data_IF_597242063511
#
_entry.id   IF_597242063511
#
_cell.length_a   1.000
_cell.length_b   1.000
_cell.length_c   1.000
_cell.angle_alpha   90.00
_cell.angle_beta   90.00
_cell.angle_gamma   90.00
#
_symmetry.space_group_name_H-M   'P 1'
#
loop_
_entity.id
_entity.type
_entity.pdbx_description
1 polymer ?
#
# COMPACT_ATOMS: atom_id res chain seq x y z
N UNK A 1 -45.51 6.14 4.21
CA UNK A 1 -44.59 6.86 4.00
C UNK A 1 -43.31 6.34 4.06
N UNK A 2 -42.58 5.76 3.15
CA UNK A 2 -41.06 5.44 3.41
C UNK A 2 -40.19 6.24 2.51
N UNK A 3 -39.44 6.57 3.74
CA UNK A 3 -38.47 7.67 2.68
C UNK A 3 -37.02 6.71 2.58
N UNK A 4 -36.80 5.99 1.84
CA UNK A 4 -35.21 5.53 1.69
C UNK A 4 -34.64 6.80 0.39
N UNK A 5 -33.86 7.85 1.39
CA UNK A 5 -33.50 9.24 0.96
C UNK A 5 -32.47 8.60 0.18
N UNK A 6 -31.57 7.57 0.15
CA UNK A 6 -30.31 7.84 -0.14
C UNK A 6 -29.96 6.19 -0.14
N UNK A 7 -28.76 5.70 -1.70
CA UNK A 7 -28.35 4.13 -2.10
C UNK A 7 -27.99 4.41 -3.01
N UNK A 8 -27.07 3.17 -2.92
CA UNK A 8 -25.73 3.14 -4.19
C UNK A 8 -25.89 2.30 -5.33
N UNK A 9 -25.39 2.41 -6.45
CA UNK A 9 -25.54 2.06 -7.78
C UNK A 9 -23.94 1.79 -8.54
N UNK A 10 -23.44 0.21 -8.75
CA UNK A 10 -21.98 0.36 -9.53
C UNK A 10 -22.53 0.62 -10.62
N UNK A 11 -21.50 1.23 -11.76
CA UNK A 11 -21.18 1.55 -13.18
C UNK A 11 -20.14 0.57 -13.54
N UNK A 12 -20.94 -0.39 -14.58
CA UNK A 12 -19.80 -1.03 -15.34
C UNK A 12 -19.49 -0.40 -16.58
N UNK A 13 -18.50 -0.37 -17.19
CA UNK A 13 -17.18 -1.18 -16.42
C UNK A 13 -16.37 -0.37 -15.39
N UNK A 14 -16.47 0.29 -14.65
CA UNK A 14 -15.63 0.94 -13.88
C UNK A 14 -15.18 0.61 -12.61
N UNK A 15 -16.78 -0.33 -12.17
CA UNK A 15 -16.90 -0.16 -10.67
C UNK A 15 -17.21 0.95 -9.63
N UNK A 16 -17.38 1.67 -10.09
CA UNK A 16 -17.48 2.81 -9.46
C UNK A 16 -18.77 2.83 -8.94
N UNK A 17 -18.48 3.26 -7.59
CA UNK A 17 -20.13 3.51 -6.69
C UNK A 17 -20.49 4.61 -6.78
N UNK A 18 -21.89 5.03 -7.96
CA UNK A 18 -22.75 6.47 -7.31
C UNK A 18 -23.60 6.46 -6.64
N UNK A 19 -23.68 7.24 -5.90
CA UNK A 19 -24.87 7.66 -5.11
C UNK A 19 -25.97 8.41 -5.87
N UNK A 20 -27.06 7.38 -5.57
CA UNK A 20 -28.70 7.80 -5.85
C UNK A 20 -29.62 7.96 -4.97
N UNK A 21 -30.06 9.14 -4.93
CA UNK A 21 -31.24 10.24 -4.04
C UNK A 21 -32.25 9.57 -4.88
N UNK A 22 -33.51 9.25 -3.71
CA UNK A 22 -34.59 8.31 -4.14
C UNK A 22 -35.38 9.53 -3.33
N UNK A 23 -36.63 10.01 -3.94
CA UNK A 23 -37.91 10.57 -3.45
C UNK A 23 -38.99 10.10 -3.73
N UNK A 24 -40.55 10.67 -3.76
CA UNK A 24 -41.60 9.83 -3.56
C UNK A 24 -41.67 9.68 -5.09
N UNK A 25 -41.74 10.24 -5.86
CA UNK A 25 -41.72 10.11 -7.00
C UNK A 25 -40.56 9.76 -7.98
N UNK A 26 -39.42 9.92 -7.80
CA UNK A 26 -38.39 9.79 -8.50
C UNK A 26 -37.13 9.39 -8.08
N UNK A 27 -36.20 9.08 -8.79
CA UNK A 27 -34.53 8.69 -8.42
C UNK A 27 -33.56 9.63 -9.15
N UNK A 28 -32.31 10.23 -8.72
CA UNK A 28 -31.49 10.82 -9.57
C UNK A 28 -30.71 10.42 -8.90
N UNK A 29 -29.73 9.88 -10.23
CA UNK A 29 -28.41 9.09 -10.26
C UNK A 29 -27.47 10.41 -11.02
N UNK A 30 -26.43 10.82 -10.49
CA UNK A 30 -25.50 11.87 -10.79
C UNK A 30 -24.51 10.93 -11.77
N UNK A 31 -24.27 10.46 -12.81
CA UNK A 31 -22.92 10.07 -13.35
C UNK A 31 -22.01 10.69 -14.21
N UNK A 32 -21.07 11.00 -13.89
CA UNK A 32 -19.49 11.74 -14.09
C UNK A 32 -19.41 10.56 -15.66
N UNK A 33 -19.76 12.10 -16.95
CA UNK A 33 -19.47 11.29 -18.04
C UNK A 33 -18.37 10.83 -18.26
N UNK A 34 -17.24 11.15 -17.52
CA UNK A 34 -15.63 10.77 -17.57
C UNK A 34 -15.74 9.19 -16.84
N UNK A 35 -16.68 8.67 -16.03
CA UNK A 35 -16.63 7.55 -15.84
C UNK A 35 -17.41 6.64 -16.45
N UNK A 36 -17.76 6.90 -17.47
CA UNK A 36 -18.60 6.32 -18.50
C UNK A 36 -17.26 6.19 -19.91
N UNK A 37 -16.07 5.92 -20.04
CA UNK A 37 -15.42 5.63 -20.50
C UNK A 37 -14.80 6.41 -22.27
N UNK A 38 -15.96 7.39 -22.42
CA UNK A 38 -15.38 8.68 -23.17
C UNK A 38 -16.63 7.92 -24.29
N UNK A 39 -17.13 7.21 -24.76
CA UNK A 39 -18.50 7.01 -25.21
C UNK A 39 -19.52 8.66 -25.02
N UNK A 40 -19.69 9.19 -26.05
CA UNK A 40 -20.89 9.79 -26.07
C UNK A 40 -22.76 9.19 -25.97
N UNK A 41 -22.82 7.92 -25.89
CA UNK A 41 -24.10 7.24 -25.53
C UNK A 41 -23.87 6.07 -24.48
N UNK A 42 -25.06 6.32 -23.82
CA UNK A 42 -25.45 5.87 -22.44
C UNK A 42 -26.77 5.10 -22.40
N UNK A 43 -26.69 3.42 -22.36
CA UNK A 43 -27.99 3.27 -22.14
C UNK A 43 -28.74 3.08 -20.62
N UNK A 44 -29.51 3.15 -20.61
CA UNK A 44 -30.49 3.67 -19.47
C UNK A 44 -31.20 1.99 -19.16
N UNK A 45 -31.46 1.32 -18.23
CA UNK A 45 -32.63 -0.29 -18.58
C UNK A 45 -33.10 0.06 -17.34
N UNK A 46 -34.33 0.61 -16.91
CA UNK A 46 -34.96 0.55 -16.08
C UNK A 46 -35.93 -1.09 -15.58
N UNK A 47 -36.12 -1.66 -14.74
CA UNK A 47 -36.70 -3.14 -14.79
C UNK A 47 -37.58 -2.31 -13.03
N UNK A 48 -39.04 -2.33 -13.07
CA UNK A 48 -39.59 -1.34 -12.16
C UNK A 48 -40.40 -2.92 -11.91
N UNK A 49 -40.50 -3.41 -11.06
CA UNK A 49 -40.97 -4.66 -10.53
C UNK A 49 -42.64 -4.41 -9.70
N UNK A 50 -43.59 -5.05 -9.83
CA UNK A 50 -44.90 -4.87 -9.47
C UNK A 50 -45.09 -4.37 -7.46
N UNK A 51 -45.13 -3.18 -7.04
CA UNK A 51 -45.32 -3.11 -6.04
C UNK A 51 -46.43 -3.80 -4.88
N UNK A 52 -46.19 -5.31 -4.06
CA UNK A 52 -46.84 -5.80 -3.34
C UNK A 52 -45.72 -6.67 -2.46
N UNK A 53 -45.60 -5.59 -1.16
CA UNK A 53 -44.63 -5.92 -0.13
C UNK A 53 -43.18 -5.23 -0.56
N UNK A 54 -42.94 -5.10 1.26
CA UNK A 54 -41.57 -3.67 0.50
C UNK A 54 -40.39 -4.21 0.86
N UNK A 55 -40.38 -5.82 0.63
CA UNK A 55 -39.09 -6.54 0.97
C UNK A 55 -38.35 -7.20 -0.15
N UNK A 56 -39.14 -6.72 -1.45
CA UNK A 56 -38.74 -7.75 -3.05
C UNK A 56 -38.00 -6.62 -4.05
N UNK A 57 -36.83 -6.31 -3.85
CA UNK A 57 -35.86 -5.97 -4.37
C UNK A 57 -35.18 -6.80 -4.97
N UNK A 58 -35.37 -8.51 -5.21
CA UNK A 58 -35.04 -9.10 -5.72
C UNK A 58 -35.35 -9.27 -7.49
N UNK A 59 -34.52 -8.88 -8.49
CA UNK A 59 -35.30 -9.70 -9.91
C UNK A 59 -35.54 -11.00 -10.27
N UNK A 60 -36.45 -12.33 -10.14
CA UNK A 60 -36.88 -13.36 -10.86
C UNK A 60 -36.03 -14.30 -9.76
N UNK A 61 -36.73 -14.75 -8.90
CA UNK A 61 -37.03 -16.07 -8.73
C UNK A 61 -36.19 -16.73 -7.93
N UNK A 62 -34.52 -16.30 -8.32
CA UNK A 62 -33.65 -16.95 -7.72
C UNK A 62 -33.29 -17.24 -6.29
N UNK A 63 -32.74 -18.81 -5.79
CA UNK A 63 -32.70 -19.18 -4.56
C UNK A 63 -31.50 -17.58 -3.84
N UNK A 64 -32.44 -17.39 -2.50
CA UNK A 64 -32.01 -16.61 -1.44
C UNK A 64 -30.15 -16.49 -1.50
N UNK A 65 -29.56 -15.51 -2.36
CA UNK A 65 -28.31 -15.60 -2.20
C UNK A 65 -28.28 -15.11 -0.59
N UNK A 66 -28.24 -15.53 0.54
CA UNK A 66 -27.91 -15.18 1.74
C UNK A 66 -27.42 -13.58 1.44
N UNK A 67 -28.10 -12.57 2.29
CA UNK A 67 -26.94 -11.90 2.59
C UNK A 67 -25.83 -12.06 3.00
N UNK A 68 -24.37 -11.30 2.31
CA UNK A 68 -23.42 -11.66 2.88
C UNK A 68 -23.27 -11.55 4.22
N UNK A 69 -22.25 -12.43 4.50
CA UNK A 69 -22.42 -12.38 6.12
C UNK A 69 -21.58 -11.10 6.91
N UNK A 70 -22.41 -10.59 7.71
CA UNK A 70 -22.30 -9.63 8.42
C UNK A 70 -22.13 -9.89 10.22
N UNK A 71 -20.81 -9.78 10.37
CA UNK A 71 -20.55 -10.92 11.80
C UNK A 71 -20.70 -9.70 13.29
N UNK A 72 -20.73 -8.60 12.48
CA UNK A 72 -20.42 -7.52 14.17
C UNK A 72 -22.09 -6.34 13.73
N UNK A 73 -22.42 -7.03 12.52
CA UNK A 73 -23.61 -5.95 12.51
C UNK A 73 -23.66 -4.13 12.19
N UNK A 74 -22.75 -4.16 11.91
CA UNK A 74 -22.19 -2.45 11.35
C UNK A 74 -22.66 -2.16 9.95
N UNK A 75 -23.25 -3.14 9.06
CA UNK A 75 -23.82 -2.92 7.82
C UNK A 75 -22.55 -2.79 6.93
N UNK A 76 -21.66 -3.29 7.60
CA UNK A 76 -20.47 -3.59 6.11
C UNK A 76 -20.53 -5.29 5.92
N UNK A 77 -20.32 -5.93 4.83
CA UNK A 77 -20.41 -7.25 4.70
C UNK A 77 -18.82 -7.77 5.15
N UNK A 78 -18.25 -9.19 5.73
CA UNK A 78 -17.75 -9.73 6.31
C UNK A 78 -16.18 -9.31 5.59
N UNK A 79 -16.75 -9.78 3.88
CA UNK A 79 -15.30 -9.57 3.30
C UNK A 79 -15.56 -8.19 2.42
N UNK A 80 -15.65 -6.99 2.90
CA UNK A 80 -15.07 -5.59 2.93
C UNK A 80 -15.05 -4.85 4.24
N UNK A 81 -15.33 -5.65 5.01
CA UNK A 81 -15.20 -4.98 6.07
C UNK A 81 -13.96 -5.13 6.88
N UNK A 82 -12.85 -3.85 7.12
CA UNK A 82 -11.45 -4.31 7.71
C UNK A 82 -11.97 -3.92 9.28
N UNK A 83 -12.61 -4.80 9.70
CA UNK A 83 -12.96 -4.66 11.25
C UNK A 83 -14.41 -6.41 11.43
N UNK A 84 -14.33 -7.25 11.04
CA UNK A 84 -15.21 -8.37 10.56
C UNK A 84 -16.15 -8.39 11.85
N UNK A 85 -15.28 -8.48 13.29
CA UNK A 85 -15.78 -8.31 14.56
C UNK A 85 -16.06 -7.54 15.47
N UNK A 86 -15.88 -6.20 15.06
CA UNK A 86 -15.55 -5.04 16.05
C UNK A 86 -16.26 -3.61 15.02
N UNK A 87 -17.72 -3.53 15.12
CA UNK A 87 -18.32 -2.50 14.66
C UNK A 87 -17.95 -1.43 14.04
N UNK A 88 -17.74 -1.21 12.97
CA UNK A 88 -16.53 -0.02 12.10
C UNK A 88 -17.53 0.60 11.24
N UNK A 89 -18.96 1.57 10.77
CA UNK A 89 -19.94 1.55 9.42
C UNK A 89 -18.56 2.68 8.71
N UNK A 90 -18.26 3.47 9.28
CA UNK A 90 -17.33 4.35 8.88
C UNK A 90 -15.78 4.11 7.89
N UNK A 91 -15.25 2.36 7.94
CA UNK A 91 -14.41 1.81 7.97
C UNK A 91 -13.07 2.50 7.78
N UNK A 92 -12.83 3.52 8.80
CA UNK A 92 -11.33 4.02 8.89
C UNK A 92 -10.67 3.43 8.86
N UNK A 93 -9.30 3.73 8.49
CA UNK A 93 -8.32 2.99 8.44
C UNK A 93 -7.69 3.93 8.11
N UNK A 94 -6.86 4.50 9.44
CA UNK A 94 -5.61 6.20 9.44
C UNK A 94 -4.30 5.80 8.26
N UNK A 95 -3.52 4.28 8.88
CA UNK A 95 -2.90 4.28 8.19
C UNK A 95 -2.40 3.45 7.36
N UNK A 96 -4.06 2.62 6.54
CA UNK A 96 -4.39 2.18 5.05
C UNK A 96 -3.65 0.60 5.27
N UNK A 97 -3.65 -0.20 6.58
CA UNK A 97 -3.02 -1.34 6.27
C UNK A 97 -4.15 -2.41 6.08
N UNK A 98 -5.24 -2.11 6.11
CA UNK A 98 -6.36 -2.87 5.62
C UNK A 98 -6.89 -3.64 6.95
N UNK A 99 -6.16 -2.82 8.44
CA UNK A 99 -7.28 -3.44 9.31
C UNK A 99 -7.81 -1.82 10.30
N UNK A 100 -9.45 -1.61 10.06
CA UNK A 100 -9.54 -0.27 11.01
C UNK A 100 -9.27 0.23 12.10
N UNK A 101 -9.37 1.08 12.00
CA UNK A 101 -8.66 2.22 13.60
C UNK A 101 -9.36 1.26 15.10
N UNK A 102 -10.90 0.51 14.98
CA UNK A 102 -11.40 0.04 16.16
C UNK A 102 -10.69 -1.40 16.64
N UNK A 103 -10.64 -1.97 15.48
CA UNK A 103 -9.97 -3.03 15.52
C UNK A 103 -8.30 -3.36 15.57
N UNK A 104 -7.70 -1.89 14.87
CA UNK A 104 -5.85 -2.62 15.14
C UNK A 104 -5.98 -1.86 16.55
N UNK A 105 -4.82 -2.91 16.89
CA UNK A 105 -3.96 -2.58 18.22
C UNK A 105 -3.20 -1.30 18.00
N UNK A 106 -2.68 -0.85 16.57
CA UNK A 106 -1.94 0.25 16.52
C UNK A 106 -2.40 0.99 15.29
N UNK A 107 -3.42 1.57 15.31
CA UNK A 107 -4.19 2.72 14.18
C UNK A 107 -3.68 3.65 14.11
N UNK A 108 -2.51 4.18 14.26
CA UNK A 108 -1.69 5.15 13.74
C UNK A 108 0.09 4.78 13.41
N UNK A 109 0.04 4.09 12.64
CA UNK A 109 1.48 3.78 12.37
C UNK A 109 1.95 4.03 10.55
N UNK A 110 2.66 5.10 9.97
CA UNK A 110 2.50 5.17 8.47
C UNK A 110 4.12 5.54 8.24
N UNK A 111 5.07 4.86 7.94
CA UNK A 111 6.37 5.12 7.80
C UNK A 111 6.74 4.95 5.67
N UNK A 112 6.19 5.70 5.60
CA UNK A 112 6.45 5.83 3.80
C UNK A 112 8.43 6.07 3.55
N UNK A 113 9.02 4.71 2.46
CA UNK A 113 10.17 5.11 1.94
C UNK A 113 9.92 5.75 0.62
N UNK A 114 9.83 7.02 0.55
CA UNK A 114 9.80 7.95 -0.44
C UNK A 114 10.76 7.93 -1.59
N UNK A 115 11.90 7.71 -1.32
CA UNK A 115 13.19 7.85 -2.33
C UNK A 115 14.41 6.87 -1.78
N UNK A 116 14.83 6.28 -2.54
CA UNK A 116 15.98 5.72 -2.55
C UNK A 116 17.06 5.67 -3.49
N UNK A 117 18.21 6.25 -3.38
CA UNK A 117 19.12 6.64 -3.91
C UNK A 117 20.74 5.70 -3.93
N UNK A 118 21.26 4.30 -4.60
CA UNK A 118 22.31 4.18 -4.73
C UNK A 118 23.38 4.56 -5.48
N UNK A 119 24.96 4.25 -5.40
CA UNK A 119 25.73 4.99 -5.87
C UNK A 119 26.48 3.75 -6.68
N UNK A 120 26.72 3.57 -7.52
CA UNK A 120 27.84 3.24 -8.63
C UNK A 120 29.20 2.87 -7.87
N UNK A 121 29.60 1.75 -7.94
CA UNK A 121 31.05 1.75 -7.18
C UNK A 121 31.95 0.29 -8.06
N UNK A 122 33.02 0.86 -7.79
CA UNK A 122 34.43 0.12 -8.66
C UNK A 122 35.23 -0.44 -7.96
N UNK A 123 35.48 -1.32 -7.83
CA UNK A 123 36.69 -2.40 -7.79
C UNK A 123 37.77 -2.92 -8.16
N UNK A 124 39.15 -2.65 -7.55
CA UNK A 124 40.02 -3.16 -8.55
C UNK A 124 40.66 -4.16 -7.95
N UNK A 125 41.25 -5.12 -8.32
CA UNK A 125 41.93 -6.55 -8.05
C UNK A 125 42.86 -6.71 -8.60
N UNK A 126 43.96 -7.63 -8.22
CA UNK A 126 44.36 -8.72 -8.04
C UNK A 126 44.47 -9.11 -6.27
N UNK A 127 44.36 -8.31 -5.44
CA UNK A 127 44.11 -8.41 -3.72
C UNK A 127 42.75 -8.46 -3.50
N UNK A 128 42.39 -8.79 -2.82
CA UNK A 128 40.57 -9.03 -2.09
C UNK A 128 39.98 -7.35 -2.34
N UNK A 129 39.01 -6.48 -3.09
CA UNK A 129 39.24 -5.41 -3.18
C UNK A 129 37.99 -4.99 -1.85
N UNK A 130 38.25 -4.07 -1.80
CA UNK A 130 36.59 -3.58 -1.23
C UNK A 130 36.39 -2.49 -1.67
N UNK A 131 35.14 -1.89 -1.17
CA UNK A 131 34.26 -0.39 -2.33
C UNK A 131 33.30 -0.48 -1.21
N UNK A 132 33.06 0.83 -1.26
CA UNK A 132 32.10 1.49 -0.20
C UNK A 132 31.21 2.10 -1.37
N UNK A 133 29.95 1.57 -1.12
CA UNK A 133 28.85 2.09 -1.79
C UNK A 133 28.07 3.44 -1.22
N UNK A 134 27.85 4.29 -1.68
CA UNK A 134 26.85 5.17 -0.47
C UNK A 134 25.53 4.44 -0.91
N UNK A 135 24.44 4.63 -0.32
CA UNK A 135 22.94 4.72 0.14
C UNK A 135 22.34 5.76 0.56
N UNK A 136 21.27 6.85 -0.16
CA UNK A 136 20.55 7.65 0.80
C UNK A 136 19.08 7.47 0.51
N UNK A 137 18.62 7.02 2.01
CA UNK A 137 17.20 6.89 2.06
C UNK A 137 16.31 8.07 2.18
N UNK A 138 14.82 8.26 1.87
CA UNK A 138 14.32 9.15 2.82
C UNK A 138 13.21 8.37 2.93
N UNK A 139 12.29 8.87 3.74
CA UNK A 139 11.48 8.01 4.89
C UNK A 139 10.64 9.55 5.22
N UNK A 140 9.48 9.25 5.06
CA UNK A 140 8.43 10.39 5.47
C UNK A 140 7.42 9.88 6.72
N UNK A 141 7.23 10.68 7.49
CA UNK A 141 5.87 9.99 8.43
C UNK A 141 4.88 10.52 7.95
N UNK A 142 3.96 9.96 7.53
CA UNK A 142 2.27 10.52 6.81
C UNK A 142 1.58 10.50 7.84
N UNK A 143 1.74 10.23 9.45
CA UNK A 143 0.83 10.39 10.31
C UNK A 143 1.20 11.23 11.28
N UNK A 144 0.51 12.37 12.08
CA UNK A 144 0.69 13.46 13.07
C UNK A 144 1.15 12.75 14.18
N UNK A 145 1.93 11.74 13.99
CA UNK A 145 2.39 11.27 15.63
C UNK A 145 3.71 11.15 15.35
N UNK A 146 4.76 11.38 16.27
CA UNK A 146 6.18 10.94 16.30
C UNK A 146 6.54 9.79 16.33
N UNK A 147 7.32 8.85 15.37
CA UNK A 147 7.66 7.63 15.14
C UNK A 147 9.10 7.43 14.91
N UNK A 148 9.56 6.05 15.75
CA UNK A 148 10.69 5.57 16.03
C UNK A 148 10.91 4.32 14.82
N UNK A 149 12.01 4.20 14.23
CA UNK A 149 12.24 3.51 13.34
C UNK A 149 13.51 3.09 13.15
N UNK A 150 13.30 2.10 12.75
CA UNK A 150 14.90 0.86 11.89
C UNK A 150 14.61 0.59 10.69
N UNK A 151 15.60 0.87 9.98
CA UNK A 151 15.85 0.76 8.12
C UNK A 151 16.77 -0.29 8.20
N UNK A 152 16.57 -1.39 7.33
CA UNK A 152 17.18 -2.11 6.82
C UNK A 152 17.64 -1.77 4.93
N UNK A 153 18.42 -2.21 4.68
CA UNK A 153 19.17 -2.25 3.00
C UNK A 153 19.58 -3.73 2.76
N UNK A 154 18.96 -3.85 1.99
CA UNK A 154 19.38 -5.26 1.18
C UNK A 154 20.21 -5.33 -0.37
N UNK A 155 20.93 -6.23 -0.72
CA UNK A 155 21.38 -5.71 -2.06
C UNK A 155 21.53 -6.96 -2.67
N UNK A 156 20.80 -7.09 -3.81
CA UNK A 156 20.90 -8.11 -4.69
C UNK A 156 21.66 -7.65 -5.56
N UNK A 157 22.58 -9.31 -6.97
CA UNK A 157 22.65 -9.15 -7.78
C UNK A 157 24.83 -9.29 -7.69
N UNK A 158 25.14 -9.45 -5.99
CA UNK A 158 26.03 -9.45 -6.37
C UNK A 158 26.74 -10.91 -6.93
N UNK A 159 28.22 -10.55 -7.60
CA UNK A 159 28.79 -11.88 -7.97
C UNK A 159 28.95 -12.65 -7.55
N UNK A 160 29.32 -14.10 -8.01
CA UNK A 160 30.08 -15.28 -6.85
C UNK A 160 31.28 -14.51 -6.59
N UNK A 161 31.85 -14.82 -5.62
CA UNK A 161 32.96 -14.12 -4.56
C UNK A 161 32.90 -12.51 -3.96
N UNK A 162 32.01 -12.19 -4.11
CA UNK A 162 31.43 -10.87 -3.49
C UNK A 162 30.16 -10.97 -1.93
N UNK A 163 31.05 -10.19 -1.54
CA UNK A 163 29.61 -9.74 -0.22
C UNK A 163 29.64 -8.55 0.16
N UNK A 164 28.60 -8.63 0.89
CA UNK A 164 28.56 -7.29 1.96
C UNK A 164 29.50 -7.55 3.57
N UNK A 165 30.30 -6.80 2.86
CA UNK A 165 31.15 -6.94 4.46
C UNK A 165 30.81 -5.91 6.20
N UNK A 166 30.33 -4.68 5.68
CA UNK A 166 29.52 -4.04 6.77
C UNK A 166 28.58 -3.16 6.21
N UNK A 167 27.72 -2.97 6.45
CA UNK A 167 26.83 -1.70 6.51
C UNK A 167 26.36 -0.73 7.72
N UNK A 168 27.12 0.47 7.22
CA UNK A 168 27.53 1.74 8.48
C UNK A 168 26.61 2.80 8.04
N UNK A 169 26.36 3.46 9.41
CA UNK A 169 25.23 4.82 9.47
C UNK A 169 24.52 4.67 9.93
N UNK A 170 23.11 5.99 9.89
CA UNK A 170 21.89 5.96 10.54
C UNK A 170 21.00 4.94 10.06
N UNK A 171 20.94 3.89 10.85
CA UNK A 171 20.02 3.08 10.99
C UNK A 171 18.71 2.70 11.91
N UNK A 172 18.77 3.50 12.85
CA UNK A 172 17.09 4.19 13.35
C UNK A 172 17.52 5.29 13.82
N UNK A 173 16.37 6.14 13.91
CA UNK A 173 15.97 7.70 14.10
C UNK A 173 14.80 7.68 14.89
N UNK A 174 14.24 8.69 14.79
CA UNK A 174 13.03 9.52 14.97
C UNK A 174 12.61 10.15 14.27
N UNK A 175 11.34 10.00 13.58
CA UNK A 175 10.79 11.18 12.39
C UNK A 175 9.96 11.98 13.37
N UNK A 176 9.98 12.96 13.27
CA UNK A 176 9.12 13.85 13.45
C UNK A 176 7.61 13.68 12.97
N UNK A 177 6.60 14.18 13.68
CA UNK A 177 5.01 14.31 12.94
C UNK A 177 4.76 14.76 11.52
N UNK A 178 4.61 14.32 10.70
CA UNK A 178 4.53 14.67 9.28
C UNK A 178 5.86 15.16 8.85
N UNK A 179 6.83 14.95 9.34
CA UNK A 179 8.40 14.82 9.11
C UNK A 179 9.00 13.98 7.61
N UNK A 180 10.16 14.66 6.95
CA UNK A 180 10.69 13.93 6.04
C UNK A 180 11.94 13.65 6.74
N UNK A 181 13.12 13.26 6.93
CA UNK A 181 14.01 12.66 7.44
C UNK A 181 15.37 12.00 6.04
N UNK A 182 16.11 12.04 5.91
CA UNK A 182 17.16 11.09 4.97
C UNK A 182 18.03 10.45 5.50
N UNK A 183 18.45 9.28 5.62
CA UNK A 183 19.01 8.74 6.02
C UNK A 183 20.62 8.45 5.09
N UNK A 184 21.73 8.57 5.65
CA UNK A 184 22.92 8.10 4.78
C UNK A 184 23.65 6.79 5.22
N UNK A 185 23.74 5.85 4.02
CA UNK A 185 24.19 4.31 4.72
C UNK A 185 25.71 4.38 4.02
N UNK A 186 26.26 3.96 4.48
CA UNK A 186 27.47 3.34 3.69
C UNK A 186 27.63 2.03 3.67
N UNK A 187 27.49 0.87 2.59
CA UNK A 187 27.66 -0.40 2.05
C UNK A 187 28.63 -0.58 1.84
N UNK A 188 29.75 -1.66 2.50
CA UNK A 188 30.73 -2.14 2.28
C UNK A 188 30.77 -3.48 1.42
N UNK A 189 31.28 -3.39 0.10
CA UNK A 189 31.41 -4.86 -0.47
C UNK A 189 32.66 -5.09 -1.00
N UNK A 190 33.10 -6.43 -0.59
CA UNK A 190 34.41 -6.63 -0.24
C UNK A 190 34.70 -8.32 -1.59
N UNK A 191 35.38 -8.47 -2.65
CA UNK A 191 35.78 -9.28 -3.16
C UNK A 191 36.77 -9.83 -3.55
N UNK A 192 36.61 -11.16 -3.41
CA UNK A 192 37.71 -12.26 -3.60
C UNK A 192 38.43 -12.15 -4.63
N UNK A 193 39.83 -12.03 -4.69
CA UNK A 193 40.53 -11.76 -6.18
C UNK A 193 40.39 -13.06 -6.77
N UNK A 194 40.11 -14.36 -6.44
CA UNK A 194 40.28 -15.30 -7.48
C UNK A 194 38.50 -15.98 -7.61
N UNK A 195 37.86 -15.63 -6.94
CA UNK A 195 36.83 -16.00 -7.39
C UNK A 195 35.38 -14.65 -8.30
N UNK A 196 35.77 -13.23 -7.92
CA UNK A 196 35.42 -12.33 -8.63
C UNK A 196 36.03 -12.08 -10.37
N UNK A 197 35.14 -12.56 -11.61
CA UNK A 197 35.45 -12.10 -12.58
C UNK A 197 35.38 -10.69 -13.10
N UNK A 198 36.44 -9.97 -13.63
CA UNK A 198 36.01 -8.59 -14.22
C UNK A 198 34.59 -8.59 -15.40
N UNK A 199 34.21 -6.99 -14.90
CA UNK A 199 32.84 -6.99 -15.98
C UNK A 199 31.82 -5.91 -14.91
N UNK A 200 30.88 -5.60 -15.53
CA UNK A 200 30.05 -4.75 -14.92
C UNK A 200 28.64 -5.55 -14.60
N UNK A 201 28.42 -5.34 -13.24
CA UNK A 201 27.11 -6.03 -12.68
C UNK A 201 26.05 -4.90 -12.20
N UNK A 202 24.96 -5.52 -12.67
CA UNK A 202 23.67 -4.46 -12.14
C UNK A 202 23.60 -5.62 -10.55
N UNK A 203 23.07 -4.31 -9.89
CA UNK A 203 22.82 -4.33 -8.55
C UNK A 203 21.17 -3.79 -8.14
N UNK A 204 20.34 -4.57 -7.74
CA UNK A 204 19.31 -4.16 -6.86
C UNK A 204 19.36 -3.35 -5.70
N UNK A 205 18.98 -2.62 -4.78
CA UNK A 205 19.41 -2.17 -3.33
C UNK A 205 17.89 -1.78 -3.14
N UNK A 206 17.41 -2.70 -2.38
CA UNK A 206 16.19 -2.39 -1.59
C UNK A 206 16.27 -2.21 -0.09
N UNK A 207 15.60 -1.15 0.27
CA UNK A 207 15.44 -0.20 1.43
C UNK A 207 14.18 -0.29 2.35
N UNK A 208 14.02 -1.22 3.16
CA UNK A 208 12.86 -1.31 4.26
C UNK A 208 12.63 -0.89 5.89
N UNK A 209 11.64 0.29 5.90
CA UNK A 209 11.50 0.50 6.99
C UNK A 209 10.61 -0.17 7.73
N UNK A 210 10.76 -0.10 9.42
CA UNK A 210 10.26 -0.71 10.45
C UNK A 210 10.16 0.04 11.37
N UNK A 211 8.42 0.19 12.30
CA UNK A 211 8.61 0.59 13.60
C UNK A 211 9.12 -0.04 14.67
N UNK A 212 9.63 0.61 15.81
CA UNK A 212 10.05 0.46 16.48
C UNK A 212 9.27 0.58 17.28
N UNK A 213 8.95 -0.42 18.86
CA UNK A 213 8.34 -0.32 20.08
C UNK A 213 7.38 0.12 20.34
N UNK A 214 6.01 -0.01 19.28
CA UNK A 214 4.84 0.15 19.02
C UNK A 214 3.74 -0.85 18.88
N UNK A 215 4.40 -1.70 18.20
CA UNK A 215 3.46 -2.84 17.54
C UNK A 215 4.21 -3.57 16.23
N UNK A 216 3.60 -4.29 16.17
CA UNK A 216 4.33 -4.59 14.37
C UNK A 216 2.93 -3.84 13.62
N UNK A 217 3.78 -3.28 12.82
CA UNK A 217 3.74 -2.49 11.30
C UNK A 217 2.59 -3.72 10.47
N UNK A 218 1.61 -3.33 10.40
CA UNK A 218 0.65 -4.35 9.29
C UNK A 218 0.73 -3.57 7.75
N UNK A 219 1.00 -2.78 7.72
CA UNK A 219 1.05 -1.78 6.22
C UNK A 219 2.63 -1.86 6.02
N UNK A 220 3.07 -2.90 5.05
CA UNK A 220 3.98 -3.18 4.58
C UNK A 220 4.21 -2.34 2.99
N UNK A 221 2.77 -2.22 2.34
CA UNK A 221 3.15 -1.48 1.07
C UNK A 221 3.68 -0.49 0.81
N UNK A 222 3.88 0.50 1.49
CA UNK A 222 4.73 1.69 1.46
C UNK A 222 6.16 1.83 2.04
N UNK A 223 6.84 1.11 3.04
CA UNK A 223 7.58 0.34 3.82
C UNK A 223 9.52 0.40 2.66
N UNK A 224 9.06 0.44 1.37
CA UNK A 224 10.17 -0.12 0.96
C UNK A 224 10.20 0.08 -0.11
N UNK A 225 11.26 0.87 -0.66
CA UNK A 225 11.64 0.76 -2.73
C UNK A 225 13.19 0.27 -2.42
N UNK A 226 13.34 -0.08 -4.06
CA UNK A 226 13.99 -0.32 -4.17
C UNK A 226 14.72 1.20 -5.93
N UNK A 227 16.13 0.84 -5.92
CA UNK A 227 16.93 1.50 -6.64
C UNK A 227 18.05 0.64 -7.12
N UNK A 228 18.38 0.99 -8.33
CA UNK A 228 19.73 0.38 -9.32
C UNK A 228 20.82 0.80 -9.32
N UNK A 229 21.71 0.37 -8.91
CA UNK A 229 22.95 0.73 -8.92
C UNK A 229 24.26 -0.02 -9.89
N UNK A 230 25.48 -0.19 -10.46
CA UNK A 230 26.61 -0.80 -10.86
C UNK A 230 27.60 -0.71 -10.54
N UNK A 231 27.81 -2.39 -9.87
CA UNK A 231 29.11 -2.90 -9.47
C UNK A 231 30.29 -3.06 -10.69
N UNK A 232 31.09 -2.27 -10.38
CA UNK A 232 32.38 -2.84 -11.85
C UNK A 232 33.50 -2.97 -11.18
N UNK A 233 33.86 -4.64 -12.10
CA UNK A 233 35.16 -4.88 -11.23
C UNK A 233 36.27 -5.09 -12.34
N UNK A 234 37.88 -4.16 -12.05
CA UNK A 234 38.77 -4.45 -13.15
C UNK A 234 39.72 -4.78 -12.27
#
# INVERSE_FOLDING_TARGET
MFDVSQGFTTIFPSGDFVPVNFDQNSFTAIIPVSALGGDTSFNFGMVLGTFIEPTDCAPNGGNYQSLPPDGDADHVPDFADNCPTSPNTDQLDSDQDGKGDVCDPTPIHDLAVTDVKASNVTIRLPSPGTATMGVTVKVANLVNHPETLSLDVDVDGLPTGCEISTIGGDTSASVRRLGRSTYRLRVSITCGAGLAVPGNYGLTVRASVTHTGEGVEQNTSNNSRSDSATLRIR
#
